data_IF_327389760988
#
_entry.id   IF_327389760988
#
_cell.length_a   1.000
_cell.length_b   1.000
_cell.length_c   1.000
_cell.angle_alpha   90.00
_cell.angle_beta   90.00
_cell.angle_gamma   90.00
#
_symmetry.space_group_name_H-M   'P 1'
#
loop_
_entity.id
_entity.type
_entity.pdbx_description
1 polymer ?
#
# COMPACT_ATOMS: atom_id res chain seq x y z
N UNK A 1 -6.58 14.66 1.09
CA UNK A 1 -5.96 13.38 0.38
C UNK A 1 -5.85 12.10 0.80
N UNK A 2 -6.58 11.26 -0.29
CA UNK A 2 -6.58 9.64 0.03
C UNK A 2 -5.29 9.66 -1.15
N UNK A 3 -4.68 8.56 0.07
CA UNK A 3 -3.35 7.99 0.04
C UNK A 3 -3.18 6.65 0.23
N UNK A 4 -2.63 5.62 -0.94
CA UNK A 4 -2.86 4.18 -1.23
C UNK A 4 -0.99 3.91 -0.77
N UNK A 5 -1.31 2.97 -0.19
CA UNK A 5 -0.14 2.61 0.49
C UNK A 5 0.21 0.92 -0.31
N UNK A 6 1.16 0.89 -0.88
CA UNK A 6 1.63 -0.99 -1.60
C UNK A 6 2.58 -1.51 -0.14
N UNK A 7 2.40 -2.32 -0.80
CA UNK A 7 2.74 -4.21 0.66
C UNK A 7 4.08 -3.50 0.60
N UNK A 8 5.06 -3.04 -0.22
CA UNK A 8 6.03 -2.85 0.26
C UNK A 8 6.80 -1.77 1.58
N UNK A 9 5.52 -0.76 1.22
CA UNK A 9 5.90 0.24 2.18
C UNK A 9 5.29 -0.30 3.61
N UNK A 10 4.03 -1.15 3.84
CA UNK A 10 3.57 -1.69 5.11
C UNK A 10 4.51 -2.54 5.52
N UNK A 11 4.89 -3.72 4.80
CA UNK A 11 6.23 -4.36 4.98
C UNK A 11 7.41 -3.35 5.77
N UNK A 12 8.19 -2.38 5.38
CA UNK A 12 8.77 -1.55 5.35
C UNK A 12 8.87 -1.32 7.13
N UNK A 13 7.67 -0.99 7.29
CA UNK A 13 7.28 -0.41 8.66
C UNK A 13 7.47 -1.70 9.61
N UNK A 14 6.58 -3.16 9.16
CA UNK A 14 6.31 -3.90 10.11
C UNK A 14 7.41 -4.42 10.31
N UNK A 15 8.54 -4.95 9.09
CA UNK A 15 9.85 -5.68 9.44
C UNK A 15 10.63 -4.72 9.87
N UNK A 16 10.53 -3.13 10.20
CA UNK A 16 11.64 -2.69 10.74
C UNK A 16 12.42 -2.45 10.23
N UNK A 17 12.26 -2.68 8.33
CA UNK A 17 13.51 -2.58 7.56
C UNK A 17 14.48 -1.47 7.45
N UNK A 18 15.95 -1.74 7.72
CA UNK A 18 17.09 -0.46 8.00
C UNK A 18 16.76 0.24 6.60
N UNK A 19 16.90 1.45 6.95
CA UNK A 19 16.81 2.43 5.50
C UNK A 19 15.38 2.57 4.83
N UNK A 20 14.63 1.93 5.36
CA UNK A 20 13.04 2.26 4.92
C UNK A 20 12.20 2.21 5.49
N UNK A 21 12.43 2.12 6.97
CA UNK A 21 10.77 1.98 8.15
C UNK A 21 10.91 3.69 8.60
N UNK A 22 11.79 4.31 8.67
CA UNK A 22 11.60 5.86 8.77
C UNK A 22 10.87 6.63 7.93
N UNK A 23 11.08 6.36 6.51
CA UNK A 23 10.25 7.15 5.62
C UNK A 23 8.75 6.25 5.76
N UNK A 24 8.79 5.30 5.30
CA UNK A 24 7.49 4.14 5.34
C UNK A 24 6.43 4.72 7.05
N UNK A 25 7.58 4.95 8.31
CA UNK A 25 6.43 5.61 9.18
C UNK A 25 5.89 7.13 9.20
N UNK A 26 7.04 7.75 8.87
CA UNK A 26 6.58 8.76 8.49
C UNK A 26 4.92 9.04 7.59
N UNK A 27 5.08 8.34 6.16
CA UNK A 27 4.25 8.17 5.06
C UNK A 27 2.75 8.15 5.58
N UNK A 28 3.20 6.66 6.25
CA UNK A 28 1.61 6.39 6.91
C UNK A 28 1.48 7.13 8.04
N UNK A 29 2.09 7.69 8.73
CA UNK A 29 1.57 8.66 10.07
C UNK A 29 0.89 9.98 9.60
N UNK A 30 1.49 10.65 7.85
CA UNK A 30 0.65 11.32 7.02
C UNK A 30 -1.02 11.47 6.93
N UNK A 31 -1.33 10.36 7.24
CA UNK A 31 -2.35 9.74 7.08
C UNK A 31 -3.47 10.04 7.88
N UNK A 32 -2.65 9.97 9.32
CA UNK A 32 -3.54 11.07 10.41
C UNK A 32 -4.04 12.27 10.66
N UNK A 33 -3.41 13.20 9.43
CA UNK A 33 -3.92 14.43 9.65
C UNK A 33 -5.04 14.47 9.08
N UNK A 34 -5.61 15.84 9.24
CA UNK A 34 -6.86 16.32 9.19
C UNK A 34 -7.31 16.14 7.65
N UNK A 35 -8.30 15.42 7.19
CA UNK A 35 -8.45 15.90 5.74
C UNK A 35 -7.59 14.43 4.95
N UNK A 36 -7.11 13.97 5.44
CA UNK A 36 -6.33 12.76 4.94
C UNK A 36 -6.93 11.79 5.14
N UNK A 37 -7.45 10.62 4.53
CA UNK A 37 -7.09 9.00 4.32
C UNK A 37 -6.08 8.08 3.65
N UNK A 38 -5.65 7.27 4.89
CA UNK A 38 -4.69 6.28 4.00
C UNK A 38 -5.90 5.06 3.90
N UNK A 39 -5.18 4.31 2.86
CA UNK A 39 -5.84 3.14 1.78
C UNK A 39 -4.52 1.79 1.67
N UNK A 40 -4.87 0.78 1.91
CA UNK A 40 -4.14 -0.45 2.12
C UNK A 40 -5.31 -1.61 1.83
N UNK A 41 -5.00 -1.98 0.60
CA UNK A 41 -5.91 -3.26 -0.20
C UNK A 41 -5.95 -4.27 0.68
N UNK A 42 -7.19 -5.40 0.90
CA UNK A 42 -7.38 -6.41 1.85
C UNK A 42 -6.11 -7.55 0.77
N UNK A 43 -5.30 -7.23 -0.50
CA UNK A 43 -4.51 -8.14 -0.97
C UNK A 43 -3.28 -8.06 0.16
N UNK A 44 -2.94 -6.82 -0.28
CA UNK A 44 -1.46 -6.32 0.93
C UNK A 44 -1.57 -6.85 2.23
N UNK A 45 -2.71 -7.13 3.10
CA UNK A 45 -3.17 -8.29 4.13
C UNK A 45 -2.36 -8.94 3.97
N UNK A 46 -3.47 -9.81 3.03
CA UNK A 46 -2.88 -11.18 2.78
C UNK A 46 -1.40 -11.47 2.47
N UNK A 47 -0.72 -10.60 1.43
CA UNK A 47 1.12 -10.75 1.66
C UNK A 47 1.22 -10.83 2.19
N UNK A 48 1.74 -9.70 3.36
CA UNK A 48 1.73 -9.56 4.16
C UNK A 48 2.11 -10.69 5.67
N UNK A 49 1.01 -11.35 5.62
CA UNK A 49 0.48 -12.76 6.37
C UNK A 49 1.85 -13.70 6.27
N UNK A 50 1.83 -13.71 4.91
CA UNK A 50 2.42 -14.96 4.02
C UNK A 50 4.12 -14.22 3.98
N UNK A 51 4.71 -13.28 4.02
CA UNK A 51 5.87 -12.70 3.77
C UNK A 51 6.73 -13.17 4.96
N UNK A 52 6.01 -12.70 6.19
CA UNK A 52 5.98 -12.52 7.42
C UNK A 52 6.22 -14.05 8.20
N UNK A 53 5.38 -15.00 7.60
CA UNK A 53 4.88 -16.46 8.46
C UNK A 53 6.07 -16.82 8.81
N UNK A 54 7.46 -16.83 8.75
CA UNK A 54 8.61 -17.13 9.44
C UNK A 54 9.38 -16.79 10.22
N UNK A 55 9.27 -15.47 10.35
CA UNK A 55 9.57 -14.47 11.00
C UNK A 55 8.75 -14.19 12.05
N UNK A 56 7.48 -13.97 12.32
CA UNK A 56 6.69 -13.21 12.84
C UNK A 56 4.91 -14.32 13.04
N UNK A 57 4.77 -14.56 14.13
CA UNK A 57 3.32 -15.26 13.93
C UNK A 57 2.58 -14.63 13.71
N UNK A 58 1.34 -15.25 13.13
CA UNK A 58 0.25 -14.95 12.62
C UNK A 58 -0.72 -14.48 13.85
N UNK A 59 -0.57 -14.19 14.83
CA UNK A 59 -1.05 -13.68 15.83
C UNK A 59 -0.80 -12.03 15.68
N UNK A 60 0.41 -11.57 15.83
CA UNK A 60 1.40 -10.91 16.22
C UNK A 60 1.13 -9.72 14.99
N UNK A 61 1.06 -10.23 13.76
CA UNK A 61 1.11 -9.54 12.41
C UNK A 61 -0.45 -8.81 12.63
N UNK A 62 -1.12 -9.93 13.25
CA UNK A 62 -3.24 -9.62 13.07
C UNK A 62 -2.97 -8.61 14.26
N UNK A 63 -2.01 -8.52 15.39
CA UNK A 63 -2.10 -7.19 16.23
C UNK A 63 -1.77 -6.04 15.71
N UNK A 64 -0.80 -6.30 15.01
CA UNK A 64 -0.11 -5.06 14.51
C UNK A 64 -0.96 -4.42 13.25
N UNK A 65 -1.61 -5.46 12.14
CA UNK A 65 -2.16 -4.64 11.28
C UNK A 65 -3.37 -3.74 11.77
N UNK A 66 -4.04 -5.09 12.86
CA UNK A 66 -5.42 -3.88 13.49
C UNK A 66 -5.15 -2.92 13.90
N UNK A 67 -3.87 -2.31 14.94
CA UNK A 67 -2.96 -1.28 14.77
C UNK A 67 -3.42 0.09 13.77
N UNK A 68 -2.58 -0.84 12.82
CA UNK A 68 -2.58 0.26 11.28
C UNK A 68 -4.31 0.72 11.33
N UNK A 69 -5.10 -0.54 11.62
CA UNK A 69 -6.50 0.23 11.07
C UNK A 69 -7.16 1.99 12.11
N UNK A 70 -6.26 2.48 12.46
CA UNK A 70 -6.61 3.43 13.75
C UNK A 70 -6.63 4.57 12.72
N UNK A 71 -5.24 4.21 11.16
CA UNK A 71 -5.24 5.39 10.49
C UNK A 71 -5.06 4.66 8.95
N UNK A 72 -5.36 3.63 8.85
CA UNK A 72 -5.33 3.14 7.45
C UNK A 72 -6.68 2.30 7.48
N UNK A 73 -7.64 2.73 6.41
CA UNK A 73 -8.85 2.07 5.57
C UNK A 73 -8.14 0.69 5.05
N UNK A 74 -8.81 -0.66 5.45
CA UNK A 74 -8.30 -1.71 4.53
C UNK A 74 -9.66 -1.55 3.40
N UNK A 75 -9.45 -1.71 2.54
CA UNK A 75 -10.20 -1.92 1.24
C UNK A 75 -10.41 -3.10 0.58
N UNK A 76 -12.09 -3.62 0.24
CA UNK A 76 -11.65 -4.78 -0.22
C UNK A 76 -10.95 -5.21 -1.54
N UNK A 77 -11.34 -6.24 -2.19
CA UNK A 77 -10.80 -6.51 -3.28
C UNK A 77 -11.88 -6.65 -4.88
N UNK A 78 -11.97 -6.08 -5.54
CA UNK A 78 -12.98 -6.79 -6.06
C UNK A 78 -12.38 -7.77 -7.56
N UNK A 79 -13.65 -8.81 -7.75
CA UNK A 79 -13.32 -10.27 -8.69
C UNK A 79 -12.80 -9.32 -9.83
N UNK A 80 -13.91 -8.24 -10.16
CA UNK A 80 -13.51 -7.60 -11.48
C UNK A 80 -12.43 -7.11 -11.94
N UNK A 81 -11.49 -6.46 -10.77
CA UNK A 81 -10.32 -5.85 -10.86
C UNK A 81 -9.45 -7.01 -10.93
N UNK A 82 -9.42 -8.00 -10.42
CA UNK A 82 -8.66 -9.25 -10.49
C UNK A 82 -8.38 -10.00 -12.02
N UNK A 83 -9.78 -9.99 -12.65
CA UNK A 83 -9.85 -10.21 -14.31
C UNK A 83 -8.99 -9.20 -15.26
N UNK A 84 -9.78 -8.01 -14.90
CA UNK A 84 -9.44 -6.89 -15.77
C UNK A 84 -8.17 -6.25 -15.96
N UNK A 85 -7.53 -6.75 -14.71
CA UNK A 85 -6.02 -6.50 -14.87
C UNK A 85 -5.31 -6.90 -15.60
N UNK A 86 -5.66 -8.30 -16.46
CA UNK A 86 -5.24 -9.25 -17.48
C UNK A 86 -5.20 -8.63 -18.49
N UNK A 87 -6.03 -7.27 -19.04
CA UNK A 87 -5.94 -6.72 -20.18
C UNK A 87 -5.18 -5.19 -20.14
N UNK A 88 -4.88 -4.83 -18.88
CA UNK A 88 -4.40 -3.32 -18.19
C UNK A 88 -3.42 -3.67 -19.07
N UNK A 89 -2.76 -2.55 -19.35
CA UNK A 89 -0.86 -2.67 -19.85
C UNK A 89 -0.25 -2.26 -18.83
N UNK A 90 0.04 -2.60 -18.20
CA UNK A 90 0.69 -2.30 -16.60
C UNK A 90 1.58 -3.45 -16.64
N UNK A 91 3.13 -3.16 -16.28
CA UNK A 91 3.99 -3.94 -16.53
C UNK A 91 4.33 -5.27 -15.43
N UNK A 92 3.73 -5.23 -14.00
CA UNK A 92 3.27 -6.42 -12.53
C UNK A 92 1.57 -6.50 -12.90
N UNK A 93 1.14 -7.88 -12.85
CA UNK A 93 0.35 -8.04 -12.38
C UNK A 93 -0.75 -7.62 -11.12
N UNK A 94 0.33 -8.23 -10.00
CA UNK A 94 -0.47 -7.65 -9.00
C UNK A 94 -0.33 -6.09 -8.76
N UNK A 95 0.75 -5.27 -9.09
CA UNK A 95 0.56 -4.22 -9.12
C UNK A 95 -0.77 -3.17 -9.73
N UNK A 96 -0.97 -4.23 -11.03
CA UNK A 96 -2.07 -3.78 -11.90
C UNK A 96 -3.36 -4.13 -10.63
N UNK A 97 -3.47 -5.10 -10.26
CA UNK A 97 -4.15 -4.84 -9.15
C UNK A 97 -4.82 -3.98 -8.54
N UNK A 98 -3.52 -3.48 -7.67
CA UNK A 98 -3.18 -2.57 -6.92
C UNK A 98 -3.79 -1.37 -7.11
N UNK A 99 -3.27 -0.99 -8.26
CA UNK A 99 -3.49 0.37 -9.02
C UNK A 99 -4.90 0.41 -9.33
N UNK A 100 -5.74 -1.00 -9.91
CA UNK A 100 -7.80 -0.67 -9.87
C UNK A 100 -8.06 -0.65 -9.13
N UNK A 101 -7.80 -1.29 -7.91
CA UNK A 101 -8.43 -0.59 -6.72
C UNK A 101 -8.22 0.35 -6.04
N UNK A 102 -6.80 1.22 -6.24
CA UNK A 102 -6.18 2.13 -5.88
C UNK A 102 -7.34 3.17 -6.45
N UNK A 103 -7.69 2.97 -7.89
CA UNK A 103 -8.15 3.71 -8.63
C UNK A 103 -9.99 3.98 -8.29
N UNK A 104 -10.49 2.78 -8.26
CA UNK A 104 -11.86 2.59 -7.88
C UNK A 104 -12.13 2.86 -6.15
N UNK A 105 -10.80 3.26 -5.52
CA UNK A 105 -11.17 4.13 -4.44
C UNK A 105 -10.98 5.01 -3.86
N UNK A 106 -10.84 5.77 -5.55
CA UNK A 106 -10.29 7.41 -5.53
C UNK A 106 -9.33 7.91 -4.91
N UNK A 107 -8.11 6.84 -4.67
CA UNK A 107 -6.37 7.37 -4.41
C UNK A 107 -6.36 8.33 -5.03
N UNK A 108 -5.79 9.63 -4.62
CA UNK A 108 -4.93 10.78 -5.29
C UNK A 108 -3.61 10.20 -5.72
N UNK A 109 -2.96 9.47 -4.49
CA UNK A 109 -1.56 8.99 -4.86
C UNK A 109 -1.11 7.53 -4.24
N UNK A 110 -0.19 6.94 -5.07
CA UNK A 110 0.15 5.14 -5.02
C UNK A 110 1.45 5.93 -4.00
N UNK A 111 1.70 5.06 -3.15
CA UNK A 111 3.10 5.24 -1.94
C UNK A 111 3.43 3.85 -2.27
N UNK A 112 4.95 3.95 -2.89
CA UNK A 112 5.72 2.83 -3.43
C UNK A 112 6.95 2.70 -3.26
N UNK A 113 7.93 1.60 -2.70
CA UNK A 113 9.32 1.80 -3.32
C UNK A 113 9.37 1.70 -4.50
N UNK A 114 8.34 0.41 -5.32
CA UNK A 114 8.87 0.19 -6.63
C UNK A 114 8.08 0.90 -7.70
N UNK A 115 8.07 1.96 -8.09
CA UNK A 115 7.56 2.66 -9.44
C UNK A 115 7.41 2.46 -10.24
N UNK A 116 8.75 0.97 -10.66
CA UNK A 116 8.87 0.27 -12.06
C UNK A 116 7.91 -0.47 -11.96
N UNK A 117 7.03 -0.76 -11.26
CA UNK A 117 5.71 -1.94 -11.41
C UNK A 117 4.20 -1.00 -11.66
N UNK A 118 4.42 0.08 -11.74
CA UNK A 118 3.47 1.24 -11.69
C UNK A 118 3.77 1.92 -13.19
N UNK A 119 4.43 1.78 -14.02
CA UNK A 119 4.48 2.49 -15.31
C UNK A 119 3.58 2.18 -16.12
N UNK A 120 3.16 3.57 -16.62
CA UNK A 120 1.73 3.30 -17.63
C UNK A 120 0.37 3.92 -17.10
N UNK A 121 0.65 3.63 -15.30
CA UNK A 121 -1.00 4.09 -14.37
C UNK A 121 -0.89 5.85 -14.65
N UNK A 122 -2.33 5.84 -14.64
CA UNK A 122 -2.62 6.93 -14.92
C UNK A 122 -3.04 8.25 -13.58
N UNK A 123 -2.54 7.62 -12.11
CA UNK A 123 -2.54 7.95 -11.20
C UNK A 123 -0.94 8.54 -10.54
N UNK A 124 -0.88 9.75 -9.92
CA UNK A 124 0.45 9.76 -9.39
C UNK A 124 1.44 8.66 -8.39
N UNK A 125 2.26 8.56 -8.88
CA UNK A 125 3.23 7.21 -8.05
C UNK A 125 4.71 8.29 -7.55
N UNK A 126 4.87 7.73 -6.15
CA UNK A 126 5.85 7.98 -5.43
C UNK A 126 6.25 7.40 -4.31
N UNK A 127 7.67 7.64 -4.08
CA UNK A 127 8.21 7.11 -3.19
C UNK A 127 8.06 7.35 -1.69
N UNK A 128 7.80 7.06 -0.27
CA UNK A 128 7.57 7.35 0.78
C UNK A 128 8.11 8.29 0.50
N UNK A 129 9.69 8.48 0.54
CA UNK A 129 10.75 9.79 0.34
C UNK A 129 10.01 10.99 -0.06
N UNK A 130 9.57 10.75 -1.71
CA UNK A 130 9.31 11.88 -2.60
C UNK A 130 8.19 12.24 -1.85
N UNK A 131 7.45 11.15 -1.35
CA UNK A 131 5.68 11.69 -0.85
C UNK A 131 6.03 12.85 0.38
N UNK A 132 7.26 12.64 1.24
CA UNK A 132 7.53 13.40 2.38
C UNK A 132 7.60 14.74 1.54
N UNK A 133 8.83 14.77 0.81
CA UNK A 133 9.33 15.99 0.56
C UNK A 133 8.05 17.11 -0.27
N UNK A 134 7.34 16.29 -1.13
CA UNK A 134 6.23 16.98 -1.73
C UNK A 134 4.91 17.08 -0.89
N UNK A 135 4.93 16.46 0.70
CA UNK A 135 3.49 16.95 1.09
C UNK A 135 3.56 18.39 1.97
#
# INVERSE_FOLDING_TARGET
MRIFYDTNVILDLLANRPGFADDAEKAIDYASHDGNKGLVSALTVCDIVYILRKSMSRDEVGRQIKALQDVLEIIDIAGRSVIDAFDVAVSDYEDTVQYLNATAANADVIVTRDKDGFVGVDIRVCTPREFLENA
#
